data_IF_171261928762
#
_entry.id   IF_171261928762
#
_cell.length_a   1.000
_cell.length_b   1.000
_cell.length_c   1.000
_cell.angle_alpha   90.00
_cell.angle_beta   90.00
_cell.angle_gamma   90.00
#
_symmetry.space_group_name_H-M   'P 1'
#
loop_
_entity.id
_entity.type
_entity.pdbx_description
1 polymer ?
#
# COMPACT_ATOMS: atom_id res chain seq x y z
N UNK A 1 -16.45 5.56 -6.72
CA UNK A 1 -16.46 5.06 -8.05
C UNK A 1 -14.88 4.65 -8.16
N UNK A 2 -14.75 3.61 -8.81
CA UNK A 2 -13.29 2.88 -8.42
C UNK A 2 -12.78 2.93 -9.83
N UNK A 3 -11.29 3.25 -9.83
CA UNK A 3 -10.26 3.35 -10.99
C UNK A 3 -10.28 1.92 -11.46
N UNK A 4 -10.37 1.71 -12.66
CA UNK A 4 -10.09 0.33 -13.18
C UNK A 4 -8.63 -0.03 -14.23
N UNK A 5 -7.98 -0.59 -13.95
CA UNK A 5 -6.69 -0.87 -14.75
C UNK A 5 -6.77 -2.33 -15.80
N UNK A 6 -6.68 -1.73 -17.16
CA UNK A 6 -6.98 -3.20 -17.89
C UNK A 6 -5.64 -3.23 -19.21
N UNK A 7 -5.15 -4.39 -19.66
CA UNK A 7 -4.11 -4.38 -20.39
C UNK A 7 -4.22 -5.92 -21.44
N UNK A 8 -4.86 -5.27 -22.84
CA UNK A 8 -5.15 -6.56 -23.55
C UNK A 8 -5.33 -6.10 -25.15
N UNK A 9 -5.51 -6.95 -25.92
CA UNK A 9 -5.46 -6.84 -27.96
C UNK A 9 -7.22 -6.21 -27.83
N UNK A 10 -8.18 -6.94 -26.81
CA UNK A 10 -9.42 -6.33 -26.87
C UNK A 10 -9.66 -4.92 -25.27
N UNK A 11 -8.68 -4.26 -24.95
CA UNK A 11 -8.94 -3.34 -23.98
C UNK A 11 -9.95 -2.36 -24.06
N UNK A 12 -10.19 -1.43 -25.28
CA UNK A 12 -11.18 -0.80 -25.52
C UNK A 12 -12.56 -1.11 -25.82
N UNK A 13 -12.87 -2.54 -26.43
CA UNK A 13 -14.07 -3.44 -26.45
C UNK A 13 -14.44 -3.53 -25.07
N UNK A 14 -13.49 -4.31 -24.11
CA UNK A 14 -13.79 -4.56 -22.71
C UNK A 14 -14.56 -3.38 -21.95
N UNK A 15 -13.45 -1.91 -22.25
CA UNK A 15 -13.82 -0.67 -21.68
C UNK A 15 -15.36 -0.38 -22.52
N UNK A 16 -15.49 -0.54 -23.51
CA UNK A 16 -16.99 -0.33 -23.93
C UNK A 16 -18.14 -1.20 -23.13
N UNK A 17 -17.85 -2.32 -23.15
CA UNK A 17 -18.65 -3.19 -22.68
C UNK A 17 -18.87 -2.85 -20.88
N UNK A 18 -18.12 -2.60 -20.38
CA UNK A 18 -18.02 -2.42 -18.64
C UNK A 18 -18.46 -0.65 -18.83
N UNK A 19 -18.64 0.35 -19.65
CA UNK A 19 -18.94 1.56 -19.70
C UNK A 19 -20.69 1.88 -19.89
N UNK A 20 -21.05 0.24 -20.89
CA UNK A 20 -22.27 0.33 -21.10
C UNK A 20 -23.14 -0.52 -19.58
N UNK A 21 -22.47 -0.58 -18.80
CA UNK A 21 -22.58 -1.31 -17.68
C UNK A 21 -22.54 -0.16 -15.75
N UNK A 22 -21.60 0.02 -16.02
CA UNK A 22 -20.63 0.90 -15.25
C UNK A 22 -20.24 2.23 -15.74
N UNK A 23 -20.79 3.31 -14.79
CA UNK A 23 -20.31 5.04 -15.51
C UNK A 23 -18.83 4.62 -15.02
N UNK A 24 -18.45 4.77 -15.84
CA UNK A 24 -16.54 4.71 -15.53
C UNK A 24 -16.28 6.36 -16.49
N UNK A 25 -14.98 6.69 -16.04
CA UNK A 25 -14.61 7.65 -16.51
C UNK A 25 -13.85 7.94 -17.49
N UNK A 26 -13.08 8.98 -17.74
CA UNK A 26 -12.42 8.91 -19.19
C UNK A 26 -11.28 8.32 -19.30
N UNK A 27 -11.08 7.36 -20.51
CA UNK A 27 -9.95 6.71 -20.47
C UNK A 27 -8.38 7.05 -21.20
N UNK A 28 -7.57 7.17 -20.24
CA UNK A 28 -6.18 7.82 -20.62
C UNK A 28 -5.46 6.62 -21.15
N UNK A 29 -4.86 6.91 -22.02
CA UNK A 29 -3.44 5.88 -22.18
C UNK A 29 -2.17 6.42 -21.64
N UNK A 30 -2.05 5.47 -21.04
CA UNK A 30 -0.77 5.38 -20.06
C UNK A 30 0.48 5.52 -21.24
N UNK A 31 1.45 6.11 -21.29
CA UNK A 31 2.45 6.38 -22.14
C UNK A 31 3.74 6.25 -20.88
N UNK A 32 4.56 6.13 -21.88
CA UNK A 32 6.08 5.78 -21.49
C UNK A 32 6.63 7.51 -20.98
N UNK A 33 7.05 7.41 -19.54
CA UNK A 33 7.01 9.12 -18.85
C UNK A 33 5.84 8.91 -17.64
N UNK A 34 4.77 8.38 -18.01
CA UNK A 34 2.95 8.72 -17.19
C UNK A 34 3.72 8.92 -15.60
N UNK A 35 3.36 9.58 -15.15
CA UNK A 35 2.90 9.59 -13.75
C UNK A 35 1.84 9.60 -12.91
N UNK A 36 0.87 8.98 -12.02
CA UNK A 36 0.15 9.58 -11.56
C UNK A 36 0.06 9.15 -10.23
N UNK A 37 -0.78 9.77 -9.08
CA UNK A 37 -1.19 9.30 -7.51
C UNK A 37 -2.53 9.01 -7.45
N UNK A 38 -2.99 7.46 -7.14
CA UNK A 38 -3.87 7.06 -6.74
C UNK A 38 -4.06 7.13 -5.06
N UNK A 39 -4.81 7.23 -4.40
CA UNK A 39 -4.89 7.15 -2.73
C UNK A 39 -3.75 6.71 -2.24
N UNK A 40 -2.73 7.85 -2.51
CA UNK A 40 -0.97 7.76 -1.69
C UNK A 40 -0.40 6.27 -2.34
N UNK A 41 -0.97 5.98 -3.74
CA UNK A 41 -0.18 5.18 -4.40
C UNK A 41 0.54 5.63 -5.37
N UNK A 42 2.06 5.87 -5.79
CA UNK A 42 2.51 6.35 -6.71
C UNK A 42 2.55 5.34 -8.12
N UNK A 43 2.70 6.11 -9.20
CA UNK A 43 2.23 5.43 -10.59
C UNK A 43 3.14 6.02 -11.62
N UNK A 44 3.97 4.84 -11.77
CA UNK A 44 5.07 5.40 -12.65
C UNK A 44 4.95 4.29 -13.69
N UNK A 45 5.29 4.66 -15.58
CA UNK A 45 5.67 4.27 -16.41
C UNK A 45 7.08 4.49 -16.87
N UNK A 46 8.17 3.64 -16.51
CA UNK A 46 9.30 4.02 -16.63
C UNK A 46 9.53 3.92 -17.37
N UNK A 47 9.10 2.62 -18.63
CA UNK A 47 9.14 1.91 -19.75
C UNK A 47 8.23 1.52 -20.55
N UNK A 48 8.15 0.82 -22.20
CA UNK A 48 7.64 0.10 -22.57
C UNK A 48 6.35 -1.07 -22.07
N UNK A 49 7.75 -2.02 -21.31
CA UNK A 49 7.57 -3.16 -20.98
C UNK A 49 6.98 -3.48 -19.10
N UNK A 50 7.23 -1.75 -18.12
CA UNK A 50 7.24 -2.04 -17.00
C UNK A 50 6.27 -1.15 -16.47
N UNK A 51 5.61 -1.61 -15.11
CA UNK A 51 4.82 -0.30 -14.56
C UNK A 51 4.99 -0.09 -12.95
N UNK A 52 5.51 1.16 -12.37
CA UNK A 52 6.05 0.66 -11.15
C UNK A 52 4.68 1.19 -10.59
N UNK A 53 4.29 0.34 -9.13
CA UNK A 53 3.79 0.98 -7.83
C UNK A 53 4.26 0.92 -6.70
N UNK A 54 4.40 2.17 -6.16
CA UNK A 54 5.18 2.20 -4.92
C UNK A 54 4.12 3.37 -3.98
N UNK A 55 4.26 3.44 -2.83
CA UNK A 55 3.45 4.16 -1.75
C UNK A 55 4.47 5.10 -1.14
N UNK A 56 5.35 5.80 -2.09
CA UNK A 56 6.20 6.68 -1.56
C UNK A 56 6.12 8.19 -1.03
N UNK A 57 5.24 8.77 -1.59
CA UNK A 57 4.64 9.63 -0.86
C UNK A 57 3.91 9.30 -0.15
N UNK A 58 3.14 8.30 -0.10
CA UNK A 58 2.46 8.26 1.52
C UNK A 58 3.20 7.84 2.40
N UNK A 59 3.94 6.91 2.46
CA UNK A 59 4.98 7.01 3.40
C UNK A 59 6.27 8.21 3.86
N UNK A 60 6.36 8.80 2.89
CA UNK A 60 7.01 10.44 3.08
C UNK A 60 6.33 11.17 3.71
N UNK A 61 4.66 11.23 3.93
CA UNK A 61 3.81 12.02 5.02
C UNK A 61 3.89 11.53 6.42
N UNK A 62 4.13 10.09 6.62
CA UNK A 62 3.99 9.51 8.18
C UNK A 62 5.34 10.02 9.14
N UNK A 63 4.81 10.81 9.92
CA UNK A 63 5.88 10.94 10.98
C UNK A 63 6.00 9.62 11.96
N UNK A 64 7.03 9.05 11.49
CA UNK A 64 7.24 7.74 12.47
C UNK A 64 7.80 7.95 13.95
N UNK A 65 8.26 8.70 14.36
CA UNK A 65 8.73 9.39 15.72
C UNK A 65 7.55 10.07 16.18
N UNK A 66 6.41 10.49 16.02
CA UNK A 66 5.11 10.19 16.35
C UNK A 66 4.44 9.77 17.29
N UNK A 67 4.86 8.19 16.13
CA UNK A 67 4.27 6.57 17.07
C UNK A 67 4.94 6.43 18.00
N UNK A 68 4.34 5.69 19.04
CA UNK A 68 4.88 5.48 20.47
C UNK A 68 5.64 4.22 20.37
N UNK A 69 6.75 3.51 21.31
CA UNK A 69 7.28 2.31 21.17
C UNK A 69 8.37 2.80 20.84
N UNK A 70 9.67 2.03 21.29
CA UNK A 70 11.05 2.12 21.01
C UNK A 70 11.29 1.48 19.23
N UNK A 71 11.99 2.24 18.89
CA UNK A 71 12.55 1.78 17.14
C UNK A 71 13.61 0.82 17.36
N UNK A 72 13.41 -0.25 16.48
CA UNK A 72 14.20 -1.66 17.03
C UNK A 72 14.79 -1.33 15.40
N UNK A 73 16.65 -2.23 15.44
CA UNK A 73 16.55 -2.20 13.76
C UNK A 73 16.57 -3.02 12.89
N UNK A 74 15.42 -4.16 13.64
CA UNK A 74 14.86 -5.07 13.08
C UNK A 74 13.66 -5.97 13.94
N UNK A 75 12.63 -6.34 12.69
CA UNK A 75 11.61 -6.99 13.78
C UNK A 75 12.30 -8.99 13.68
N UNK A 76 11.70 -8.96 14.80
CA UNK A 76 11.88 -10.42 15.12
C UNK A 76 10.39 -11.16 15.89
N UNK A 77 10.33 -12.41 15.49
CA UNK A 77 9.00 -13.35 15.71
C UNK A 77 9.03 -13.09 17.25
N UNK A 78 9.45 -12.81 18.42
CA UNK A 78 9.57 -12.56 19.69
C UNK A 78 8.40 -11.21 19.98
N UNK A 79 8.78 -10.10 18.41
CA UNK A 79 8.36 -8.67 18.83
C UNK A 79 6.53 -8.74 18.38
N UNK A 80 5.99 -9.89 18.02
CA UNK A 80 4.93 -10.32 17.01
C UNK A 80 4.11 -11.27 17.54
N UNK A 81 4.67 -12.36 18.54
CA UNK A 81 4.44 -13.30 19.40
C UNK A 81 3.60 -12.90 19.71
N UNK A 82 2.48 -13.82 20.80
CA UNK A 82 1.40 -13.42 21.35
C UNK A 82 1.34 -13.15 22.72
N UNK A 83 0.76 -11.96 23.16
CA UNK A 83 0.75 -10.63 24.54
C UNK A 83 0.34 -12.00 24.92
N UNK A 84 1.09 -11.90 26.53
CA UNK A 84 0.70 -12.69 27.57
C UNK A 84 -0.22 -11.74 28.49
N UNK A 85 -1.96 -11.54 29.38
CA UNK A 85 -2.51 -10.64 29.66
C UNK A 85 -2.05 -9.69 30.54
N UNK A 86 -1.11 -10.02 31.65
CA UNK A 86 -0.52 -9.31 31.81
C UNK A 86 -0.15 -7.99 31.06
N UNK A 87 0.83 -8.31 29.73
CA UNK A 87 1.04 -7.15 29.40
C UNK A 87 0.09 -6.39 28.16
N UNK A 88 -0.94 -6.96 28.12
CA UNK A 88 -1.98 -6.01 27.63
C UNK A 88 -2.21 -4.91 27.93
N UNK A 89 -2.20 -3.76 27.62
CA UNK A 89 -2.70 -2.75 28.23
C UNK A 89 -3.66 -1.24 27.18
N UNK A 90 -5.27 -1.63 27.83
CA UNK A 90 -6.02 -1.35 26.66
C UNK A 90 -5.82 0.27 26.51
N UNK A 91 -5.32 0.93 27.45
CA UNK A 91 -4.94 2.44 27.26
C UNK A 91 -4.45 2.68 25.80
N UNK A 92 -3.38 1.87 25.35
CA UNK A 92 -3.00 1.93 24.10
C UNK A 92 -3.59 1.31 22.74
N UNK A 93 -5.12 0.85 23.10
CA UNK A 93 -6.01 0.54 21.86
C UNK A 93 -6.15 1.43 20.57
N UNK A 94 -6.30 2.85 20.88
CA UNK A 94 -6.74 3.94 19.92
C UNK A 94 -5.54 3.91 19.39
N UNK A 95 -4.37 4.48 19.86
CA UNK A 95 -3.21 4.50 19.12
C UNK A 95 -2.42 3.21 18.22
N UNK A 96 -2.27 2.06 19.11
CA UNK A 96 -2.07 1.07 18.41
C UNK A 96 -3.13 0.70 16.90
N UNK A 97 -4.40 0.73 17.38
CA UNK A 97 -5.08 0.57 15.86
C UNK A 97 -4.84 1.92 14.88
N UNK A 98 -4.78 3.00 15.16
CA UNK A 98 -4.36 4.08 14.23
C UNK A 98 -3.20 3.68 13.60
N UNK A 99 -1.78 3.41 14.17
CA UNK A 99 -0.49 2.99 13.72
C UNK A 99 -0.88 1.62 13.09
N UNK A 100 -1.63 0.40 13.45
CA UNK A 100 -1.64 -0.61 12.37
C UNK A 100 -2.42 -0.39 11.25
N UNK A 101 -3.35 0.39 11.25
CA UNK A 101 -4.35 0.84 10.36
C UNK A 101 -3.13 1.82 9.55
N UNK A 102 -2.42 2.75 9.54
CA UNK A 102 -0.93 3.12 8.89
C UNK A 102 -0.70 1.93 8.36
N UNK A 103 0.14 0.94 9.21
CA UNK A 103 1.10 -0.02 8.65
C UNK A 103 0.44 -0.94 7.70
N UNK A 104 -1.09 -0.95 7.56
CA UNK A 104 -1.91 -1.54 6.45
C UNK A 104 -2.00 -1.29 4.94
N UNK A 105 -1.99 0.20 5.45
CA UNK A 105 -1.79 0.80 3.83
C UNK A 105 -0.60 0.99 3.66
N UNK A 106 0.81 1.07 4.16
CA UNK A 106 1.80 1.22 4.14
C UNK A 106 2.23 -0.23 3.07
N UNK A 107 2.02 -1.48 3.88
CA UNK A 107 2.36 -2.76 3.22
C UNK A 107 1.63 -2.99 1.98
N UNK A 108 0.37 -2.29 1.44
CA UNK A 108 -0.50 -2.64 0.48
C UNK A 108 0.20 -3.18 -0.93
N UNK A 109 1.46 -2.46 -1.11
CA UNK A 109 2.27 -2.95 -2.78
C UNK A 109 3.51 -3.49 -2.01
N UNK A 110 3.48 -4.17 -0.83
CA UNK A 110 4.60 -4.76 -0.06
C UNK A 110 4.29 -6.10 0.41
N UNK A 111 4.22 -6.73 -0.22
CA UNK A 111 3.94 -8.46 0.04
C UNK A 111 5.01 -9.36 0.79
N UNK A 112 6.24 -8.94 0.58
CA UNK A 112 6.79 -9.41 1.72
C UNK A 112 6.65 -9.13 3.09
N UNK A 113 6.51 -8.17 3.40
CA UNK A 113 6.17 -7.13 4.49
C UNK A 113 4.49 -7.45 5.07
N UNK A 114 4.08 -7.50 4.33
CA UNK A 114 2.73 -7.71 4.86
C UNK A 114 2.68 -8.48 6.10
N UNK A 115 3.76 -9.72 5.89
CA UNK A 115 3.32 -10.91 6.86
C UNK A 115 3.28 -10.45 8.35
N UNK A 116 4.16 -9.56 9.09
CA UNK A 116 4.20 -8.89 9.98
C UNK A 116 3.00 -7.72 10.19
N UNK A 117 2.40 -7.53 9.09
CA UNK A 117 1.38 -6.56 9.66
C UNK A 117 -0.19 -7.68 9.67
N UNK A 118 0.22 -9.04 9.41
CA UNK A 118 -0.96 -10.26 9.20
C UNK A 118 -1.20 -10.24 10.65
N UNK A 119 0.14 -10.56 11.57
CA UNK A 119 0.48 -11.08 12.66
C UNK A 119 0.22 -9.77 13.87
N UNK A 120 0.66 -8.72 14.22
CA UNK A 120 -0.16 -7.18 14.17
C UNK A 120 -1.51 -7.02 14.15
N UNK A 121 -1.69 -6.99 13.06
CA UNK A 121 -3.62 -6.96 12.89
C UNK A 121 -4.06 -7.90 14.03
N UNK A 122 -3.50 -9.11 13.89
CA UNK A 122 -4.78 -10.27 15.40
C UNK A 122 -4.53 -9.89 16.65
N UNK A 123 -3.60 -8.97 16.99
CA UNK A 123 -3.60 -8.04 18.01
C UNK A 123 -3.97 -6.70 18.43
N UNK A 124 -4.79 -6.51 17.33
CA UNK A 124 -5.91 -4.71 17.61
C UNK A 124 -6.97 -5.02 18.85
N UNK A 125 -7.18 -6.36 19.72
CA UNK A 125 -8.19 -6.70 20.35
C UNK A 125 -7.21 -6.71 22.00
N UNK A 126 -5.63 -6.81 21.38
CA UNK A 126 -4.92 -7.14 22.75
C UNK A 126 -3.54 -6.28 22.75
N UNK A 127 -3.80 -4.42 22.68
CA UNK A 127 -2.42 -4.09 22.80
C UNK A 127 -1.39 -4.43 23.73
N UNK A 128 0.01 -4.17 23.00
CA UNK A 128 0.87 -3.70 23.82
C UNK A 128 1.95 -2.86 23.25
N UNK A 129 2.59 -2.35 24.29
CA UNK A 129 3.97 -1.39 24.20
C UNK A 129 4.78 -2.32 23.29
N UNK A 130 5.09 -3.36 23.03
CA UNK A 130 6.04 -4.24 22.15
C UNK A 130 5.31 -4.57 20.81
N UNK A 131 4.04 -4.42 20.39
CA UNK A 131 3.20 -4.71 19.50
C UNK A 131 3.37 -2.73 18.92
N UNK A 132 3.08 -2.08 19.62
CA UNK A 132 3.35 -0.68 19.00
C UNK A 132 4.99 -0.49 18.31
N UNK A 133 5.61 -0.78 19.35
CA UNK A 133 7.16 -0.89 18.90
C UNK A 133 7.28 -1.53 17.59
N UNK A 134 6.68 -2.87 17.68
CA UNK A 134 6.79 -3.34 16.43
C UNK A 134 5.76 -2.66 14.86
N UNK A 135 4.89 -2.17 15.21
CA UNK A 135 4.48 -1.41 13.95
C UNK A 135 5.65 -0.02 13.73
N UNK A 136 5.60 0.42 14.54
CA UNK A 136 6.82 1.63 14.30
C UNK A 136 8.08 1.19 13.80
N UNK A 137 8.69 0.09 14.29
CA UNK A 137 9.43 -0.37 13.30
C UNK A 137 9.29 -1.28 11.93
N UNK A 138 8.08 -1.37 11.82
CA UNK A 138 7.42 -1.70 10.46
C UNK A 138 7.83 -0.69 9.82
N UNK A 139 6.79 0.64 9.50
CA UNK A 139 6.59 1.09 9.05
C UNK A 139 8.02 2.03 8.78
N UNK A 140 8.72 2.21 10.06
CA UNK A 140 10.38 3.17 9.20
C UNK A 140 11.05 1.80 8.48
N UNK A 141 11.18 0.68 8.67
CA UNK A 141 11.45 -0.78 7.71
C UNK A 141 10.81 -0.47 6.35
N UNK A 142 9.89 -0.06 6.06
CA UNK A 142 9.19 0.19 5.02
C UNK A 142 9.73 1.86 4.00
N UNK A 143 9.60 2.73 5.52
CA UNK A 143 10.67 4.24 4.70
C UNK A 143 11.76 4.17 4.29
N UNK A 144 12.49 3.01 4.83
CA UNK A 144 13.93 2.94 4.30
C UNK A 144 14.60 2.45 3.10
N UNK A 145 13.43 1.15 2.90
CA UNK A 145 13.95 0.39 2.16
C UNK A 145 12.48 0.23 0.87
N UNK A 146 12.48 1.25 0.34
CA UNK A 146 11.08 1.38 -0.60
C UNK A 146 11.46 0.48 -1.82
N UNK A 147 10.69 -0.59 -2.01
CA UNK A 147 10.39 -1.78 -3.09
C UNK A 147 9.43 -1.43 -3.68
N UNK A 148 9.42 -1.31 -5.08
CA UNK A 148 8.17 -0.93 -6.00
C UNK A 148 7.80 -2.46 -6.29
N UNK A 149 6.68 -2.64 -6.11
CA UNK A 149 6.02 -3.31 -7.25
C UNK A 149 6.07 -3.20 -8.95
N UNK A 150 6.52 -4.19 -9.53
CA UNK A 150 7.02 -4.03 -10.53
C UNK A 150 6.09 -4.80 -11.30
N UNK A 151 4.96 -4.30 -12.21
CA UNK A 151 3.71 -4.87 -13.24
C UNK A 151 4.70 -5.42 -14.35
N UNK A 152 4.46 -6.12 -15.38
CA UNK A 152 5.40 -6.51 -16.31
C UNK A 152 4.22 -6.05 -17.09
N UNK A 153 4.71 -5.42 -18.51
CA UNK A 153 3.18 -5.11 -19.59
C UNK A 153 3.36 -6.22 -20.37
N UNK A 154 2.80 -7.08 -21.27
CA UNK A 154 2.56 -8.19 -21.80
C UNK A 154 3.09 -7.49 -23.48
N UNK A 155 3.82 -8.03 -23.61
CA UNK A 155 4.57 -7.42 -25.13
C UNK A 155 3.44 -6.82 -26.39
N UNK A 156 4.03 -5.97 -26.94
CA UNK A 156 3.36 -5.44 -28.21
C UNK A 156 1.63 -4.80 -27.44
N UNK A 157 1.61 -5.06 -26.20
CA UNK A 157 -0.27 -4.31 -26.20
C UNK A 157 0.51 -2.76 -25.24
N UNK A 158 -0.57 -2.29 -25.46
CA UNK A 158 -0.77 -0.70 -24.74
C UNK A 158 -1.63 -0.38 -23.57
N UNK A 159 -1.23 0.13 -22.90
CA UNK A 159 -1.69 -0.10 -21.36
C UNK A 159 -3.39 0.98 -21.44
N UNK A 160 -4.21 0.87 -20.20
CA UNK A 160 -5.16 2.34 -20.44
C UNK A 160 -5.41 1.90 -19.14
N UNK A 161 -5.44 3.25 -18.51
CA UNK A 161 -6.12 3.79 -17.19
C UNK A 161 -7.59 4.40 -17.69
N UNK A 162 -8.62 3.59 -16.74
CA UNK A 162 -9.62 3.90 -16.84
C UNK A 162 -10.30 4.59 -15.22
N UNK A 163 -10.39 5.67 -15.17
CA UNK A 163 -11.10 6.43 -14.10
C UNK A 163 -11.09 8.02 -14.17
N UNK A 164 -11.81 9.01 -12.51
CA UNK A 164 -11.71 9.42 -12.48
C UNK A 164 -10.73 10.71 -12.52
N UNK A 165 -10.14 10.87 -13.55
CA UNK A 165 -8.65 11.64 -13.72
C UNK A 165 -9.53 13.26 -14.35
N UNK A 166 -9.91 13.66 -13.40
CA UNK A 166 -9.62 15.60 -13.15
C UNK A 166 -7.98 15.79 -13.75
N UNK A 167 -7.76 15.97 -15.22
CA UNK A 167 -6.11 16.09 -15.59
C UNK A 167 -5.90 17.43 -14.64
N UNK A 168 -4.80 17.23 -13.77
CA UNK A 168 -3.87 17.77 -13.48
C UNK A 168 -2.93 19.01 -14.42
#
# INVERSE_FOLDING_TARGET
MDDIFEAGERTEEAFDMLGERFKIGSRTKVNVGFKAKYIGMDMYRPDAHTFDLTSESYLEGIDVEAIPGKLKKSLSEKDVAPAEEQDVDMSLQEVYQEANGVLGWAVYLSWRRALWFSLLSKATTKPTARYLSAVKTAIHGLKTHREPLVLHGLKGRELYLAGCSDAI
#
